data_IF_562558842063
#
_entry.id   IF_562558842063
#
_cell.length_a   1.000
_cell.length_b   1.000
_cell.length_c   1.000
_cell.angle_alpha   90.00
_cell.angle_beta   90.00
_cell.angle_gamma   90.00
#
_symmetry.space_group_name_H-M   'P 1'
#
loop_
_entity.id
_entity.type
_entity.pdbx_description
1 polymer ?
#
# COMPACT_ATOMS: atom_id res chain seq x y z
N UNK A 1 -0.27 21.72 -15.90
CA UNK A 1 0.61 22.10 -14.87
C UNK A 1 -0.19 20.81 -14.04
N UNK A 2 -0.97 20.79 -13.15
CA UNK A 2 -1.62 19.61 -12.36
C UNK A 2 -1.82 18.03 -12.95
N UNK A 3 -1.77 17.93 -14.25
CA UNK A 3 -1.92 17.31 -14.61
C UNK A 3 -0.37 16.18 -14.94
N UNK A 4 0.75 17.55 -15.10
CA UNK A 4 1.74 16.82 -14.87
C UNK A 4 2.23 16.69 -13.47
N UNK A 5 1.99 16.75 -12.46
CA UNK A 5 1.93 16.47 -10.93
C UNK A 5 1.15 14.93 -11.05
N UNK A 6 -0.17 14.84 -11.11
CA UNK A 6 -0.94 13.73 -10.81
C UNK A 6 -0.23 12.55 -11.52
N UNK A 7 0.64 12.87 -12.71
CA UNK A 7 1.00 11.51 -13.31
C UNK A 7 2.45 11.27 -12.35
N UNK A 8 3.18 12.55 -12.16
CA UNK A 8 4.39 11.81 -11.05
C UNK A 8 3.79 10.99 -10.21
N UNK A 9 3.18 11.07 -9.10
CA UNK A 9 2.67 10.57 -8.34
C UNK A 9 2.23 9.11 -8.40
N UNK A 10 1.46 8.85 -9.39
CA UNK A 10 1.24 7.37 -10.08
C UNK A 10 2.40 6.70 -10.39
N UNK A 11 3.34 7.38 -10.71
CA UNK A 11 4.45 6.60 -11.44
C UNK A 11 5.19 5.56 -10.37
N UNK A 12 5.22 5.87 -9.35
CA UNK A 12 6.04 5.40 -8.23
C UNK A 12 5.18 4.07 -7.60
N UNK A 13 4.05 4.34 -7.20
CA UNK A 13 3.19 3.31 -7.17
C UNK A 13 3.13 2.44 -8.01
N UNK A 14 2.66 2.76 -9.41
CA UNK A 14 2.34 2.11 -10.87
C UNK A 14 3.97 1.40 -10.68
N UNK A 15 5.31 1.17 -10.56
CA UNK A 15 6.18 0.86 -10.55
C UNK A 15 6.65 0.16 -9.20
N UNK A 16 6.12 0.24 -8.37
CA UNK A 16 6.04 -0.85 -7.06
C UNK A 16 5.27 -1.96 -7.16
N UNK A 17 3.80 -1.56 -7.95
CA UNK A 17 3.10 -2.57 -8.40
C UNK A 17 3.31 -3.56 -9.18
N UNK A 18 4.46 -2.95 -10.58
CA UNK A 18 5.11 -3.58 -11.69
C UNK A 18 6.25 -4.34 -10.97
N UNK A 19 7.05 -3.68 -10.18
CA UNK A 19 7.71 -4.87 -9.36
C UNK A 19 7.64 -6.18 -8.38
N UNK A 20 5.89 -6.38 -8.11
CA UNK A 20 5.36 -6.98 -7.24
C UNK A 20 5.59 -7.20 -5.85
N UNK A 21 5.95 -5.24 -5.62
CA UNK A 21 6.86 -5.31 -4.17
C UNK A 21 4.48 -4.15 -3.37
N UNK A 22 4.72 -3.89 -4.21
CA UNK A 22 3.16 -3.28 -3.77
C UNK A 22 2.19 -3.98 -4.39
N UNK A 23 0.91 -4.23 -3.49
CA UNK A 23 -0.20 -4.98 -4.30
C UNK A 23 -1.63 -4.32 -3.77
N UNK A 24 -2.34 -3.95 -4.60
CA UNK A 24 -3.86 -3.88 -3.62
C UNK A 24 -4.96 -5.07 -4.37
N UNK A 25 -5.36 -4.98 -3.21
CA UNK A 25 -6.84 -6.09 -3.60
C UNK A 25 -7.51 -5.92 -2.28
N UNK A 26 -8.43 -6.50 -3.12
CA UNK A 26 -10.11 -6.75 -2.32
C UNK A 26 -9.95 -7.58 -1.29
N UNK A 27 -10.00 -7.44 0.15
CA UNK A 27 -10.08 -8.16 1.13
C UNK A 27 -11.49 -8.59 2.17
N UNK A 28 -11.41 -9.87 2.28
CA UNK A 28 -12.83 -9.84 3.07
C UNK A 28 -12.20 -10.31 4.34
N UNK A 29 -13.26 -10.59 5.88
CA UNK A 29 -12.96 -11.01 6.59
C UNK A 29 -14.51 -11.33 7.24
N UNK A 30 -14.82 -11.90 8.33
CA UNK A 30 -15.78 -12.53 9.14
C UNK A 30 -15.88 -11.42 10.61
N UNK A 31 -16.78 -10.61 10.57
CA UNK A 31 -16.82 -9.61 11.63
C UNK A 31 -17.25 -10.77 12.95
N UNK A 32 -16.56 -10.82 13.83
CA UNK A 32 -17.21 -11.39 15.06
C UNK A 32 -18.47 -10.56 15.95
N UNK A 33 -19.28 -11.20 15.66
CA UNK A 33 -20.79 -10.05 16.28
C UNK A 33 -21.14 -10.58 17.85
N UNK A 34 -20.11 -10.24 18.44
CA UNK A 34 -19.91 -10.52 20.17
C UNK A 34 -19.78 -9.08 20.57
N UNK A 35 -20.54 -8.57 21.38
CA UNK A 35 -20.24 -6.99 21.94
C UNK A 35 -19.64 -6.83 22.96
N UNK A 36 -18.92 -5.76 23.00
CA UNK A 36 -18.01 -5.52 24.46
C UNK A 36 -18.20 -4.99 25.24
N UNK A 37 -18.90 -6.06 26.30
CA UNK A 37 -19.05 -5.77 27.49
C UNK A 37 -18.77 -5.01 28.36
N UNK A 38 -17.43 -4.53 28.56
CA UNK A 38 -16.90 -3.19 29.35
C UNK A 38 -17.68 -1.90 29.13
N UNK A 39 -18.17 -1.74 27.56
CA UNK A 39 -18.78 -0.55 27.13
C UNK A 39 -20.48 -0.76 26.78
N UNK A 40 -20.61 -2.00 27.00
CA UNK A 40 -22.95 -2.07 26.90
C UNK A 40 -22.54 -3.24 27.76
N UNK A 41 -23.82 -3.12 28.69
CA UNK A 41 -24.54 -3.63 29.69
C UNK A 41 -25.30 -4.63 28.16
N UNK A 42 -25.11 -6.09 29.01
CA UNK A 42 -26.16 -6.54 28.50
C UNK A 42 -27.68 -6.57 28.76
N UNK A 43 -28.72 -6.43 27.74
CA UNK A 43 -30.06 -6.35 28.54
C UNK A 43 -30.80 -7.53 27.86
N UNK A 44 -31.48 -8.33 28.03
CA UNK A 44 -32.44 -9.59 27.55
C UNK A 44 -33.46 -8.70 27.23
N UNK A 45 -34.11 -9.09 26.22
CA UNK A 45 -35.87 -8.44 26.19
C UNK A 45 -35.14 -7.17 25.27
N UNK A 46 -34.69 -6.31 25.05
CA UNK A 46 -34.76 -5.01 25.05
C UNK A 46 -33.71 -4.78 23.91
N UNK A 47 -34.22 -3.88 22.76
CA UNK A 47 -33.13 -3.18 21.84
C UNK A 47 -32.26 -2.14 22.69
N UNK A 48 -31.46 -2.02 22.14
CA UNK A 48 -30.38 -1.48 22.82
C UNK A 48 -29.28 -1.11 21.66
N UNK A 49 -28.20 -0.06 21.94
CA UNK A 49 -27.06 0.15 21.19
C UNK A 49 -26.00 -0.72 21.66
N UNK A 50 -24.92 -1.78 20.85
CA UNK A 50 -24.03 -2.53 21.33
C UNK A 50 -23.03 -1.77 20.65
N UNK A 51 -21.68 -2.41 21.44
CA UNK A 51 -20.41 -1.32 21.07
C UNK A 51 -19.50 -2.98 20.32
N UNK A 52 -18.44 -3.06 19.52
CA UNK A 52 -18.13 -3.87 18.97
C UNK A 52 -16.48 -3.52 18.42
N UNK A 53 -15.80 -4.03 18.88
CA UNK A 53 -14.22 -3.80 18.84
C UNK A 53 -13.15 -5.30 18.72
N UNK A 54 -12.52 -4.62 17.58
CA UNK A 54 -12.29 -6.18 16.74
C UNK A 54 -10.67 -5.53 16.29
N UNK A 55 -9.98 -6.74 16.19
CA UNK A 55 -8.47 -6.37 16.10
C UNK A 55 -8.48 -7.86 14.92
N UNK A 56 -7.93 -7.62 13.40
CA UNK A 56 -7.82 -8.27 12.28
C UNK A 56 -6.38 -8.44 11.88
N UNK A 57 -5.86 -10.08 11.97
CA UNK A 57 -4.44 -10.01 11.13
C UNK A 57 -4.61 -9.75 9.92
N UNK A 58 -3.37 -9.21 9.36
CA UNK A 58 -3.20 -8.79 7.89
C UNK A 58 -1.42 -10.03 7.64
N UNK A 59 -1.03 -10.21 8.76
CA UNK A 59 -0.08 -10.88 8.57
C UNK A 59 0.27 -11.97 7.52
N UNK A 60 -0.35 -12.96 7.34
CA UNK A 60 -0.93 -13.73 6.06
C UNK A 60 -0.65 -13.18 4.80
N UNK A 61 -1.19 -11.83 4.19
CA UNK A 61 -1.63 -11.30 3.36
C UNK A 61 -0.51 -10.28 2.97
N UNK A 62 0.04 -9.83 3.92
CA UNK A 62 1.00 -8.56 3.65
C UNK A 62 2.19 -8.24 4.85
N UNK A 63 3.14 -7.85 4.17
CA UNK A 63 3.95 -7.23 5.78
C UNK A 63 3.78 -6.14 6.42
N UNK A 64 3.30 -5.36 5.17
CA UNK A 64 2.83 -3.86 5.79
C UNK A 64 1.50 -3.05 5.10
N UNK A 65 0.65 -2.78 5.43
CA UNK A 65 -0.40 -1.53 4.47
C UNK A 65 -0.10 -0.32 4.65
N UNK A 66 -0.36 0.24 3.81
CA UNK A 66 -0.15 1.58 3.30
C UNK A 66 -1.25 2.60 3.35
N UNK A 67 -2.32 1.82 2.61
CA UNK A 67 -3.98 2.73 2.58
C UNK A 67 -4.63 1.76 2.55
N UNK A 68 -6.01 2.03 3.04
CA UNK A 68 -7.04 1.02 3.33
C UNK A 68 -8.60 2.16 2.79
N UNK A 69 -9.31 1.10 2.25
CA UNK A 69 -10.68 1.97 2.10
C UNK A 69 -11.57 2.00 3.42
N UNK A 70 -13.13 2.59 3.14
CA UNK A 70 -13.70 2.02 3.96
C UNK A 70 -14.10 0.66 4.39
N UNK A 71 -14.56 0.71 5.33
CA UNK A 71 -15.01 -1.30 5.11
C UNK A 71 -16.39 -1.16 4.86
N UNK A 72 -17.19 -1.88 3.82
CA UNK A 72 -18.32 -2.54 4.26
C UNK A 72 -18.61 -3.86 4.16
N UNK A 73 -19.65 -3.68 5.07
CA UNK A 73 -20.63 -4.63 5.40
C UNK A 73 -21.57 -5.99 4.55
N UNK A 74 -21.45 -6.37 4.95
CA UNK A 74 -22.32 -7.91 4.15
C UNK A 74 -23.00 -8.90 5.15
N UNK A 75 -24.67 -8.68 5.26
CA UNK A 75 -25.52 -9.35 6.30
C UNK A 75 -25.59 -10.42 5.22
N UNK A 76 -25.95 -11.21 5.73
CA UNK A 76 -26.21 -13.00 5.20
C UNK A 76 -26.93 -13.74 6.47
N UNK A 77 -28.04 -14.52 6.05
CA UNK A 77 -28.60 -14.95 7.20
C UNK A 77 -27.79 -16.56 6.75
N UNK A 78 -27.50 -16.92 7.94
CA UNK A 78 -26.39 -17.97 8.56
C UNK A 78 -26.70 -19.30 7.35
N UNK A 79 -27.70 -19.71 7.38
CA UNK A 79 -27.99 -20.53 6.16
C UNK A 79 -28.09 -20.78 4.58
N UNK A 80 -27.80 -19.07 4.35
CA UNK A 80 -28.30 -18.87 2.91
C UNK A 80 -26.78 -18.33 2.87
N UNK A 81 -25.75 -18.51 3.28
CA UNK A 81 -24.26 -17.90 2.81
C UNK A 81 -23.91 -18.67 2.22
N UNK A 82 -23.07 -17.81 1.00
CA UNK A 82 -22.51 -18.69 0.07
C UNK A 82 -21.11 -19.98 0.45
N UNK A 83 -20.59 -20.51 0.27
CA UNK A 83 -20.01 -21.92 0.53
C UNK A 83 -18.73 -21.21 0.69
N UNK A 84 -17.84 -20.29 -0.38
CA UNK A 84 -16.55 -19.72 0.07
C UNK A 84 -16.48 -18.85 1.24
N UNK A 85 -17.73 -18.59 1.63
CA UNK A 85 -17.19 -17.65 3.33
C UNK A 85 -17.55 -18.47 4.34
N UNK A 86 -17.95 -19.83 4.01
CA UNK A 86 -17.93 -21.12 5.23
C UNK A 86 -16.53 -20.92 5.84
N UNK A 87 -15.59 -20.78 5.30
CA UNK A 87 -13.69 -20.70 5.76
C UNK A 87 -13.22 -19.98 5.89
N UNK A 88 -13.68 -18.54 5.97
CA UNK A 88 -13.40 -17.66 6.52
C UNK A 88 -13.03 -17.13 7.80
N UNK A 89 -12.21 -17.94 8.48
CA UNK A 89 -11.47 -16.96 10.21
C UNK A 89 -11.45 -16.02 9.67
N UNK A 90 -10.11 -15.65 9.00
CA UNK A 90 -9.11 -14.45 8.86
C UNK A 90 -8.99 -13.58 7.73
N UNK A 91 -8.25 -12.42 7.57
CA UNK A 91 -8.43 -11.45 6.50
C UNK A 91 -7.93 -12.49 5.35
N UNK A 92 -8.83 -12.01 4.10
CA UNK A 92 -8.23 -13.12 2.98
C UNK A 92 -8.84 -12.34 1.52
N UNK A 93 -7.77 -12.28 1.15
CA UNK A 93 -8.20 -11.87 -0.43
C UNK A 93 -8.72 -12.77 -1.26
N UNK A 94 -10.35 -11.36 -1.90
CA UNK A 94 -11.22 -12.01 -2.85
C UNK A 94 -10.66 -12.38 -3.93
N UNK A 95 -10.73 -13.47 -4.57
CA UNK A 95 -10.40 -13.67 -6.39
C UNK A 95 -11.87 -13.13 -7.17
N UNK A 96 -11.95 -12.38 -8.50
CA UNK A 96 -12.60 -11.85 -9.42
C UNK A 96 -13.76 -13.12 -9.35
N UNK A 97 -13.52 -14.30 -9.41
CA UNK A 97 -14.63 -15.19 -9.17
C UNK A 97 -15.96 -15.24 -8.07
N UNK A 98 -15.28 -14.71 -6.95
CA UNK A 98 -15.50 -15.06 -5.68
C UNK A 98 -16.75 -13.80 -5.62
N UNK A 99 -15.76 -12.77 -6.30
CA UNK A 99 -16.51 -11.32 -6.15
C UNK A 99 -18.07 -11.30 -7.24
N UNK A 100 -18.36 -12.10 -8.03
CA UNK A 100 -19.48 -11.79 -8.53
C UNK A 100 -20.60 -12.87 -8.25
N UNK A 101 -20.05 -13.94 -7.35
CA UNK A 101 -20.92 -14.29 -6.57
C UNK A 101 -21.10 -13.83 -4.91
N UNK A 102 -20.63 -12.60 -4.91
CA UNK A 102 -20.85 -11.95 -3.75
C UNK A 102 -22.00 -11.05 -3.60
N UNK A 103 -22.74 -10.96 -4.52
CA UNK A 103 -23.72 -10.19 -4.91
C UNK A 103 -25.32 -10.33 -4.62
N UNK A 104 -25.27 -11.45 -4.55
CA UNK A 104 -26.93 -12.14 -4.93
C UNK A 104 -27.83 -12.64 -3.76
N UNK A 105 -27.34 -12.51 -2.72
CA UNK A 105 -28.16 -12.73 -1.35
C UNK A 105 -27.48 -12.23 0.00
N UNK A 106 -27.85 -10.61 -0.12
CA UNK A 106 -27.53 -9.92 0.85
C UNK A 106 -29.21 -9.62 1.64
N UNK A 107 -29.42 -9.27 3.33
CA UNK A 107 -30.03 -8.48 3.98
C UNK A 107 -29.83 -6.97 3.97
N UNK A 108 -30.21 -6.27 3.69
CA UNK A 108 -30.02 -4.73 4.08
C UNK A 108 -29.32 -4.49 5.39
N UNK A 109 -28.69 -3.44 5.76
CA UNK A 109 -28.03 -2.90 6.90
C UNK A 109 -29.05 -2.70 8.32
N UNK A 110 -29.79 -2.64 7.48
CA UNK A 110 -31.24 -2.33 8.61
C UNK A 110 -33.04 -3.15 8.06
N UNK A 111 -33.47 -3.81 9.06
CA UNK A 111 -34.24 -4.76 9.18
C UNK A 111 -34.99 -4.70 10.65
N UNK A 112 -36.27 -4.98 10.88
CA UNK A 112 -36.83 -4.90 12.11
C UNK A 112 -35.91 -4.60 13.53
N UNK A 113 -35.22 -5.03 14.03
CA UNK A 113 -34.83 -5.43 15.73
C UNK A 113 -33.25 -5.25 15.26
N UNK A 114 -32.71 -4.99 14.06
CA UNK A 114 -31.68 -4.93 13.90
C UNK A 114 -31.01 -3.30 12.72
N UNK A 115 -29.98 -3.27 13.32
CA UNK A 115 -29.49 -1.79 12.28
C UNK A 115 -27.97 -1.70 12.61
N UNK A 116 -27.22 -2.16 11.74
CA UNK A 116 -25.38 -2.20 11.67
C UNK A 116 -25.07 -0.74 11.34
N UNK A 117 -24.34 0.29 12.18
CA UNK A 117 -24.22 1.31 11.80
C UNK A 117 -22.70 1.37 11.11
N UNK A 118 -22.17 2.34 10.66
CA UNK A 118 -21.37 1.94 9.85
C UNK A 118 -19.82 1.69 10.90
N UNK A 119 -18.71 0.95 9.76
CA UNK A 119 -17.70 0.37 10.70
C UNK A 119 -16.91 0.93 10.15
N UNK A 120 -16.31 1.48 10.99
CA UNK A 120 -14.82 2.64 11.89
C UNK A 120 -13.45 1.97 11.52
N UNK A 121 -12.70 1.65 11.04
CA UNK A 121 -11.14 1.17 10.39
C UNK A 121 -10.31 2.85 10.73
N UNK A 122 -9.68 2.59 12.40
CA UNK A 122 -9.26 3.45 13.01
C UNK A 122 -8.18 3.36 12.79
N UNK A 123 -7.53 2.41 13.12
CA UNK A 123 -5.68 1.93 12.70
C UNK A 123 -5.60 0.83 12.13
N UNK A 124 -3.84 1.03 11.48
CA UNK A 124 -2.98 -0.21 10.75
C UNK A 124 -2.08 0.00 12.05
N UNK A 125 -1.78 -1.13 12.69
CA UNK A 125 -0.62 -1.69 13.49
C UNK A 125 0.04 -2.27 12.41
N UNK A 126 1.25 -2.00 11.76
CA UNK A 126 2.40 -2.53 11.09
C UNK A 126 3.26 -3.22 11.77
N UNK A 127 3.48 -3.36 13.06
CA UNK A 127 4.00 -3.33 14.00
C UNK A 127 3.28 -5.03 14.41
N UNK A 128 2.16 -4.66 15.04
CA UNK A 128 1.35 -6.08 15.73
C UNK A 128 0.43 -6.97 13.96
N UNK A 129 0.64 -6.44 13.13
CA UNK A 129 0.53 -6.43 11.90
C UNK A 129 -1.35 -6.76 12.03
N UNK A 130 -2.29 -5.49 12.34
CA UNK A 130 -3.31 -5.93 12.98
C UNK A 130 -4.18 -4.49 12.34
N UNK A 131 -5.50 -4.70 11.84
CA UNK A 131 -6.18 -3.82 11.20
C UNK A 131 -7.18 -3.93 12.57
N UNK A 132 -7.69 -2.21 12.84
CA UNK A 132 -8.20 -2.20 14.39
C UNK A 132 -9.54 -1.56 13.63
N UNK A 133 -10.64 -2.14 14.30
CA UNK A 133 -11.97 -1.29 13.93
C UNK A 133 -12.78 -1.40 14.62
N UNK A 134 -13.76 -0.27 14.77
CA UNK A 134 -15.23 -0.59 15.70
C UNK A 134 -16.47 -0.12 15.25
N UNK A 135 -17.70 -0.84 16.10
CA UNK A 135 -19.07 -0.43 15.00
C UNK A 135 -20.27 -0.50 16.07
N UNK A 136 -21.02 -0.30 15.93
CA UNK A 136 -22.32 0.08 16.71
C UNK A 136 -22.81 -0.49 16.17
N UNK A 137 -23.92 -1.36 16.66
CA UNK A 137 -25.11 -2.34 16.43
C UNK A 137 -26.26 -1.87 16.98
N UNK A 138 -27.94 -1.47 16.71
CA UNK A 138 -28.53 -1.31 17.58
C UNK A 138 -29.84 -2.57 17.39
N UNK A 139 -29.37 -3.59 18.69
CA UNK A 139 -30.45 -4.72 18.02
C UNK A 139 -31.00 -5.11 19.52
N UNK A 140 -31.52 -6.31 19.53
CA UNK A 140 -31.92 -7.12 20.97
C UNK A 140 -31.25 -8.08 20.95
N UNK A 141 -30.79 -8.01 22.33
CA UNK A 141 -29.93 -9.11 23.24
C UNK A 141 -29.75 -10.52 22.64
N UNK A 142 -31.13 -10.98 22.08
CA UNK A 142 -30.89 -12.34 21.18
C UNK A 142 -30.87 -12.51 19.76
N UNK A 143 -30.38 -11.09 19.38
CA UNK A 143 -29.60 -11.24 18.41
C UNK A 143 -28.01 -11.60 17.54
N UNK A 144 -27.90 -11.12 19.36
CA UNK A 144 -26.11 -11.19 19.67
C UNK A 144 -25.76 -12.56 20.25
N UNK A 145 -24.17 -12.77 19.05
CA UNK A 145 -23.80 -14.34 19.05
C UNK A 145 -24.82 -15.42 18.88
N UNK A 146 -26.12 -15.46 18.32
CA UNK A 146 -26.50 -16.15 17.82
C UNK A 146 -26.70 -16.40 16.36
N UNK A 147 -27.00 -18.04 15.84
CA UNK A 147 -26.55 -18.58 14.47
C UNK A 147 -28.14 -17.95 13.25
N UNK A 148 -28.16 -16.85 13.73
CA UNK A 148 -29.28 -16.17 12.50
C UNK A 148 -28.70 -15.33 11.60
N UNK A 149 -27.46 -14.63 11.73
CA UNK A 149 -26.88 -13.77 10.99
C UNK A 149 -25.45 -14.28 11.15
N UNK A 150 -24.59 -13.62 9.69
CA UNK A 150 -23.28 -13.07 10.01
C UNK A 150 -23.06 -12.57 9.28
N UNK A 151 -22.02 -11.64 9.79
CA UNK A 151 -21.40 -10.15 9.11
C UNK A 151 -19.82 -10.23 8.04
N UNK A 152 -19.77 -10.09 6.72
CA UNK A 152 -19.35 -10.11 6.32
C UNK A 152 -18.12 -8.57 5.70
N UNK A 153 -17.37 -8.55 6.08
CA UNK A 153 -16.58 -7.26 5.68
C UNK A 153 -15.85 -7.21 4.35
N UNK A 154 -16.27 -6.50 3.62
CA UNK A 154 -14.84 -6.10 2.53
C UNK A 154 -13.98 -5.10 2.59
N UNK A 155 -12.92 -4.92 2.24
CA UNK A 155 -11.55 -3.40 2.68
C UNK A 155 -11.14 -3.43 1.24
N UNK A 156 -10.99 -3.06 0.47
CA UNK A 156 -9.70 -2.73 -0.54
C UNK A 156 -8.38 -2.12 0.25
N UNK A 157 -7.36 -2.77 0.10
CA UNK A 157 -6.15 -2.59 1.04
C UNK A 157 -5.31 -2.53 -0.40
N UNK A 158 -4.04 -1.30 0.29
CA UNK A 158 -3.17 -1.57 -0.95
C UNK A 158 -1.85 -1.79 0.39
N UNK A 159 -1.37 -2.81 0.22
CA UNK A 159 -0.08 -3.38 0.74
C UNK A 159 1.25 -3.96 0.25
N UNK A 160 2.15 -3.96 1.18
CA UNK A 160 3.68 -4.42 1.27
C UNK A 160 3.42 -6.06 1.01
N UNK A 161 4.45 -6.77 -0.47
CA UNK A 161 4.04 -7.87 -0.31
C UNK A 161 4.90 -8.77 0.75
N UNK A 162 4.51 -10.03 0.80
CA UNK A 162 5.19 -10.66 2.26
C UNK A 162 6.78 -10.95 1.40
N UNK A 163 7.15 -10.95 0.28
CA UNK A 163 8.10 -11.42 -0.33
C UNK A 163 8.86 -10.31 -0.62
N UNK A 164 9.33 -9.16 -0.18
CA UNK A 164 10.11 -8.37 -0.19
C UNK A 164 11.36 -8.50 0.58
N UNK A 165 11.69 -9.48 1.25
CA UNK A 165 12.87 -9.63 1.50
C UNK A 165 13.49 -10.78 1.00
N UNK A 166 12.70 -11.18 0.00
CA UNK A 166 13.63 -11.72 -1.95
C UNK A 166 13.87 -10.89 -2.40
N UNK A 167 13.53 -9.60 -2.68
CA UNK A 167 14.19 -8.71 -3.77
C UNK A 167 15.73 -7.98 -3.16
N UNK A 168 15.82 -7.25 -4.27
CA UNK A 168 17.29 -6.65 -4.41
C UNK A 168 17.45 -5.46 -3.11
N UNK A 169 17.93 -5.50 -1.86
CA UNK A 169 18.50 -4.22 -1.48
C UNK A 169 17.77 -2.83 -1.37
N UNK A 170 18.07 -2.40 -3.26
CA UNK A 170 17.38 -1.11 -3.56
C UNK A 170 16.01 -1.20 -3.10
N UNK A 171 15.35 -2.17 -3.57
CA UNK A 171 13.90 -2.20 -3.55
C UNK A 171 12.97 -2.17 -2.26
N UNK A 172 13.64 -2.61 -1.14
CA UNK A 172 13.93 -2.06 0.19
C UNK A 172 14.10 -1.14 0.52
N UNK A 173 14.99 -0.30 -0.04
CA UNK A 173 15.26 1.16 0.55
C UNK A 173 14.08 1.91 -0.42
N UNK A 174 13.40 1.53 -1.33
CA UNK A 174 12.57 2.56 -2.32
C UNK A 174 10.88 2.52 -1.41
N UNK A 175 10.67 1.30 -0.91
CA UNK A 175 9.76 0.61 -0.03
C UNK A 175 9.74 1.44 1.29
N UNK A 176 10.74 1.25 2.08
CA UNK A 176 10.84 2.18 3.28
C UNK A 176 10.97 3.79 3.19
N UNK A 177 11.64 4.28 2.14
CA UNK A 177 11.70 5.73 1.57
C UNK A 177 10.01 6.24 1.15
N UNK A 178 9.22 5.02 0.80
CA UNK A 178 7.79 5.58 0.45
C UNK A 178 7.15 5.51 1.61
N UNK A 179 7.41 4.57 2.62
CA UNK A 179 6.81 4.28 4.05
C UNK A 179 7.10 5.94 4.91
N UNK A 180 8.04 6.56 4.58
CA UNK A 180 8.48 7.43 5.03
C UNK A 180 7.65 8.95 4.59
N UNK A 181 7.46 8.71 3.38
CA UNK A 181 6.80 9.37 2.21
C UNK A 181 5.54 9.60 2.85
N UNK A 182 4.85 8.81 3.19
CA UNK A 182 3.55 8.56 3.40
C UNK A 182 3.14 9.04 5.11
N UNK A 183 4.19 8.87 5.87
CA UNK A 183 4.72 9.55 6.97
C UNK A 183 4.46 11.06 6.90
N UNK A 184 5.10 11.38 6.11
CA UNK A 184 4.90 12.89 5.93
C UNK A 184 6.39 12.90 6.17
N UNK A 185 7.51 12.37 6.74
CA UNK A 185 8.86 12.32 6.97
C UNK A 185 9.71 12.68 5.41
N UNK A 186 9.54 13.49 4.94
CA UNK A 186 10.01 13.31 3.54
C UNK A 186 11.81 13.85 3.72
N UNK A 187 11.58 14.40 4.43
CA UNK A 187 13.48 13.90 4.63
C UNK A 187 14.54 12.64 4.73
N UNK A 188 13.63 12.04 5.30
CA UNK A 188 14.14 10.87 5.36
C UNK A 188 13.59 10.07 4.55
N UNK A 189 12.13 9.81 3.60
CA UNK A 189 12.27 10.08 2.42
C UNK A 189 13.26 9.74 0.71
N UNK A 190 13.64 11.20 1.10
CA UNK A 190 14.65 11.54 0.35
C UNK A 190 15.37 11.10 0.15
N UNK A 191 16.31 10.87 1.88
CA UNK A 191 17.56 10.25 1.40
C UNK A 191 17.34 8.39 1.64
N UNK A 192 16.52 7.94 1.92
CA UNK A 192 16.14 6.53 1.69
C UNK A 192 16.38 6.09 -0.23
N UNK A 193 15.57 7.04 -0.37
CA UNK A 193 15.24 7.31 -2.26
C UNK A 193 16.32 7.25 -3.16
N UNK A 194 17.36 8.52 -2.32
CA UNK A 194 18.75 8.74 -3.21
C UNK A 194 19.50 7.06 -2.91
N UNK A 195 19.46 6.71 -1.50
CA UNK A 195 20.70 5.48 -1.15
C UNK A 195 19.71 4.33 -1.78
N UNK A 196 18.92 4.05 -2.34
CA UNK A 196 18.29 3.29 -2.77
C UNK A 196 18.81 3.23 -4.53
N UNK A 197 19.00 4.76 -4.81
CA UNK A 197 19.53 4.50 -6.64
C UNK A 197 21.02 4.29 -6.88
N UNK A 198 21.47 5.06 -5.83
CA UNK A 198 23.09 4.40 -5.20
C UNK A 198 23.33 2.81 -5.38
N UNK A 199 22.39 2.40 -4.29
CA UNK A 199 22.54 0.77 -4.36
C UNK A 199 22.05 0.17 -5.69
N UNK A 200 21.14 0.45 -6.39
CA UNK A 200 20.47 0.12 -7.58
C UNK A 200 21.80 0.22 -8.43
N UNK A 201 22.68 1.56 -8.54
CA UNK A 201 23.86 1.31 -9.65
C UNK A 201 24.85 0.51 -9.32
N UNK A 202 25.04 0.50 -7.76
CA UNK A 202 26.20 0.01 -7.25
C UNK A 202 25.92 -1.69 -7.64
N UNK A 203 24.79 -2.04 -7.37
CA UNK A 203 24.31 -3.81 -7.73
C UNK A 203 24.49 -3.61 -9.08
N UNK A 204 23.83 -3.18 -9.96
CA UNK A 204 24.09 -3.66 -11.55
C UNK A 204 25.30 -3.91 -11.72
N UNK A 205 26.34 -2.85 -11.78
CA UNK A 205 27.68 -2.94 -11.83
C UNK A 205 28.60 -3.65 -11.50
N UNK A 206 28.35 -4.31 -9.97
CA UNK A 206 29.14 -5.19 -8.99
C UNK A 206 30.49 -4.27 -8.58
N UNK A 207 29.85 -2.91 -8.39
CA UNK A 207 30.95 -2.09 -7.88
C UNK A 207 30.81 -1.13 -6.92
N UNK A 208 29.99 -2.23 -5.70
CA UNK A 208 29.99 -1.80 -4.70
C UNK A 208 31.05 -1.13 -3.56
N UNK A 209 32.53 -1.46 -4.22
CA UNK A 209 34.03 -1.44 -2.77
C UNK A 209 34.58 0.00 -3.89
N UNK A 210 34.16 0.31 -5.14
CA UNK A 210 34.91 1.04 -5.93
C UNK A 210 34.60 2.77 -5.59
N UNK A 211 35.19 3.36 -5.18
CA UNK A 211 35.28 4.82 -4.97
C UNK A 211 35.01 5.80 -5.83
N UNK A 212 34.42 5.42 -6.92
CA UNK A 212 33.97 6.42 -7.84
C UNK A 212 32.62 7.17 -7.49
N UNK A 213 32.70 8.56 -8.11
CA UNK A 213 31.75 9.34 -8.11
C UNK A 213 30.23 8.71 -9.03
N UNK A 214 28.75 9.11 -7.75
CA UNK A 214 27.75 7.79 -8.31
C UNK A 214 27.70 8.10 -9.94
N UNK A 215 27.78 9.95 -10.31
CA UNK A 215 27.65 10.15 -11.61
C UNK A 215 28.33 9.41 -12.77
N UNK A 216 30.10 9.11 -12.83
CA UNK A 216 30.59 8.34 -13.37
C UNK A 216 30.18 6.92 -13.24
N UNK A 217 29.21 6.22 -12.07
CA UNK A 217 29.14 4.76 -12.33
C UNK A 217 27.44 4.60 -13.12
N UNK A 218 27.45 5.87 -12.79
CA UNK A 218 25.68 5.64 -13.73
C UNK A 218 25.86 5.89 -15.09
N UNK A 219 27.04 6.89 -15.39
CA UNK A 219 27.19 7.06 -17.14
C UNK A 219 28.07 5.48 -17.82
N UNK A 220 28.67 4.61 -16.61
CA UNK A 220 29.44 3.62 -16.92
C UNK A 220 28.61 2.67 -17.45
N UNK A 221 26.88 2.66 -16.50
CA UNK A 221 25.69 1.57 -16.42
C UNK A 221 25.36 1.92 -17.14
N UNK A 222 24.81 3.03 -17.78
CA UNK A 222 23.74 3.48 -18.83
C UNK A 222 24.63 3.21 -20.35
N UNK A 223 26.09 3.39 -19.97
CA UNK A 223 26.30 3.39 -21.52
C UNK A 223 26.47 1.90 -22.02
N UNK A 224 26.52 0.52 -20.94
CA UNK A 224 26.12 -0.15 -21.09
C UNK A 224 24.76 -0.87 -22.10
N UNK A 225 24.10 -0.19 -21.99
CA UNK A 225 22.75 -0.38 -22.54
C UNK A 225 21.88 0.27 -23.93
N UNK A 226 22.82 2.22 -23.19
CA UNK A 226 22.65 2.81 -24.40
C UNK A 226 23.53 3.51 -25.12
N UNK A 227 24.43 2.81 -26.63
CA UNK A 227 25.52 3.79 -27.04
C UNK A 227 25.71 5.12 -26.88
N UNK A 228 24.65 5.95 -27.10
CA UNK A 228 24.70 7.40 -27.12
C UNK A 228 23.65 7.93 -25.93
N UNK A 229 24.08 8.04 -25.09
CA UNK A 229 23.89 8.25 -23.82
C UNK A 229 22.38 9.96 -24.36
N UNK A 230 22.97 10.49 -24.66
CA UNK A 230 22.35 11.99 -25.24
C UNK A 230 21.18 11.58 -26.06
N UNK A 231 20.87 11.02 -26.52
CA UNK A 231 20.32 10.73 -27.78
C UNK A 231 19.01 9.95 -26.63
N UNK A 232 18.86 9.43 -24.98
CA UNK A 232 18.03 9.10 -24.05
C UNK A 232 17.59 10.46 -23.72
N UNK A 233 16.01 10.56 -23.50
CA UNK A 233 15.40 11.78 -23.58
C UNK A 233 15.48 11.48 -21.53
N UNK A 234 15.43 10.34 -21.04
CA UNK A 234 15.19 10.18 -19.62
C UNK A 234 16.58 10.45 -19.14
N UNK A 235 17.72 9.84 -19.44
CA UNK A 235 18.99 9.85 -18.92
C UNK A 235 19.24 11.68 -19.15
N UNK A 236 19.02 11.94 -20.11
CA UNK A 236 19.44 13.39 -20.70
C UNK A 236 18.53 14.86 -19.80
N UNK A 237 17.62 14.48 -19.54
CA UNK A 237 16.91 15.08 -18.69
C UNK A 237 17.43 15.32 -17.13
N UNK A 238 17.80 14.23 -16.73
CA UNK A 238 17.73 14.13 -14.72
C UNK A 238 19.32 14.38 -14.73
N UNK A 239 18.90 15.19 -13.70
CA UNK A 239 20.27 15.83 -13.11
C UNK A 239 20.41 15.80 -11.37
N UNK A 240 21.14 14.58 -11.60
CA UNK A 240 21.64 14.17 -9.76
C UNK A 240 22.35 14.79 -9.26
N UNK A 241 22.69 15.85 -10.05
CA UNK A 241 23.90 16.98 -8.68
C UNK A 241 22.70 17.69 -7.84
N UNK A 242 21.77 18.15 -8.30
CA UNK A 242 20.38 18.42 -7.74
C UNK A 242 20.32 18.00 -6.83
N UNK A 243 20.41 16.52 -6.86
CA UNK A 243 19.76 15.35 -5.65
C UNK A 243 20.57 15.55 -4.77
N UNK A 244 21.60 15.16 -5.18
CA UNK A 244 23.38 15.18 -4.37
C UNK A 244 23.57 15.76 -3.48
N UNK A 245 23.25 17.57 -3.61
CA UNK A 245 23.29 18.95 -2.71
C UNK A 245 22.23 18.22 -1.74
N UNK A 246 20.91 18.41 -2.26
CA UNK A 246 19.64 17.66 -0.48
C UNK A 246 20.37 16.86 -0.16
N UNK A 247 20.78 15.44 -0.82
CA UNK A 247 21.25 14.41 0.06
C UNK A 247 22.54 14.89 1.32
N UNK A 248 23.22 15.48 0.78
CA UNK A 248 24.66 15.65 1.37
C UNK A 248 23.81 16.94 2.23
N UNK A 249 23.38 17.69 2.55
CA UNK A 249 22.74 18.78 3.39
C UNK A 249 22.07 18.01 4.30
N UNK A 250 20.93 17.22 4.19
CA UNK A 250 20.66 16.22 5.04
C UNK A 250 21.37 14.94 5.52
N UNK A 251 22.22 14.80 5.50
CA UNK A 251 23.51 13.64 5.50
C UNK A 251 24.62 14.53 6.75
N UNK A 252 24.59 15.31 6.62
CA UNK A 252 25.73 16.38 7.78
C UNK A 252 24.71 17.31 8.07
N UNK A 253 23.23 17.19 8.57
CA UNK A 253 22.58 18.12 9.38
C UNK A 253 22.92 19.54 9.12
N UNK A 254 22.84 19.85 8.08
CA UNK A 254 23.83 21.09 7.55
C UNK A 254 22.61 22.50 7.73
N UNK A 255 21.69 22.97 8.53
CA UNK A 255 20.94 23.55 8.67
C UNK A 255 19.61 22.61 9.09
N UNK A 256 18.43 23.63 9.50
CA UNK A 256 17.14 23.32 9.47
C UNK A 256 16.46 23.23 8.00
N UNK A 257 16.89 21.94 7.27
CA UNK A 257 16.12 21.90 5.81
C UNK A 257 14.77 21.17 6.43
N UNK A 258 13.48 21.87 5.93
CA UNK A 258 12.50 21.52 5.50
C UNK A 258 12.32 20.76 4.32
N UNK A 259 12.56 19.62 3.89
CA UNK A 259 12.70 18.96 2.81
C UNK A 259 11.20 18.89 2.36
N UNK A 260 10.68 19.55 1.35
CA UNK A 260 9.35 19.64 1.16
C UNK A 260 8.95 18.36 -0.17
N UNK A 261 7.68 18.22 0.54
CA UNK A 261 7.16 17.07 -0.24
C UNK A 261 7.45 17.14 -2.02
N UNK A 262 7.36 18.51 -2.31
CA UNK A 262 7.81 18.77 -3.82
C UNK A 262 9.46 18.00 -4.51
N UNK A 263 9.98 18.02 -3.42
CA UNK A 263 11.34 17.37 -3.64
C UNK A 263 11.48 16.25 -3.58
N UNK A 264 11.07 15.20 -3.11
CA UNK A 264 10.75 13.79 -2.86
C UNK A 264 9.74 13.79 -4.19
N UNK A 265 8.80 14.15 -4.28
CA UNK A 265 8.13 13.88 -5.98
C UNK A 265 8.98 13.97 -6.71
N UNK A 266 10.11 15.03 -6.87
CA UNK A 266 11.23 14.92 -8.07
C UNK A 266 11.78 14.09 -7.55
N UNK A 267 12.95 13.41 -6.82
CA UNK A 267 13.62 12.40 -6.85
C UNK A 267 12.94 10.99 -6.99
N UNK A 268 11.75 10.77 -6.81
CA UNK A 268 11.14 9.80 -7.38
C UNK A 268 10.77 9.88 -8.28
N UNK A 269 10.62 10.44 -9.20
CA UNK A 269 9.94 10.73 -10.53
C UNK A 269 11.17 10.72 -11.49
N UNK A 270 12.46 10.91 -10.84
CA UNK A 270 13.72 11.00 -11.76
C UNK A 270 14.20 9.78 -11.53
N UNK A 271 14.16 9.12 -10.45
CA UNK A 271 15.12 7.92 -9.96
C UNK A 271 14.26 6.62 -10.55
N UNK A 272 13.16 6.75 -9.90
CA UNK A 272 12.11 5.23 -11.00
C UNK A 272 12.20 5.63 -12.59
N UNK A 273 12.53 6.53 -13.25
CA UNK A 273 12.64 7.01 -14.67
C UNK A 273 13.87 6.45 -14.90
N UNK A 274 14.85 6.87 -13.94
CA UNK A 274 16.54 5.93 -15.07
C UNK A 274 16.05 4.26 -14.28
N UNK A 275 15.65 4.10 -13.53
CA UNK A 275 15.67 2.62 -13.44
C UNK A 275 14.35 1.90 -13.81
N UNK A 276 13.91 2.23 -14.12
CA UNK A 276 12.74 1.53 -15.60
C UNK A 276 13.47 1.66 -16.79
N UNK A 277 14.34 3.15 -17.29
CA UNK A 277 14.73 3.25 -18.56
C UNK A 277 15.55 2.04 -18.63
N UNK A 278 16.33 1.50 -17.79
CA UNK A 278 17.64 0.78 -17.73
C UNK A 278 17.02 -0.93 -17.70
N UNK A 279 16.11 -1.32 -17.01
CA UNK A 279 15.83 -2.33 -16.99
C UNK A 279 15.14 -3.00 -18.22
N UNK A 280 13.71 -1.92 -18.85
CA UNK A 280 12.98 -2.34 -20.06
C UNK A 280 13.85 -1.42 -20.80
N UNK A 281 14.84 -0.74 -21.38
CA UNK A 281 15.84 -0.30 -22.43
C UNK A 281 14.33 0.90 -23.25
N UNK A 282 14.17 1.74 -22.16
CA UNK A 282 13.28 2.66 -22.71
C UNK A 282 13.88 4.04 -22.63
N UNK A 283 13.68 4.86 -23.86
CA UNK A 283 14.43 6.13 -23.99
C UNK A 283 13.99 6.93 -23.84
N UNK A 284 12.13 6.84 -24.12
CA UNK A 284 11.31 8.28 -23.54
C UNK A 284 10.62 8.36 -22.65
N UNK A 285 9.90 9.68 -21.77
CA UNK A 285 9.44 9.95 -20.55
C UNK A 285 8.20 8.84 -20.77
N UNK A 286 7.53 9.60 -21.72
CA UNK A 286 6.06 8.85 -21.81
C UNK A 286 5.73 7.09 -22.14
N UNK A 287 6.75 6.24 -21.94
CA UNK A 287 6.88 4.89 -22.03
C UNK A 287 7.01 4.58 -21.16
N UNK A 288 7.51 5.09 -19.68
CA UNK A 288 7.54 4.69 -18.34
C UNK A 288 5.82 4.84 -18.11
N UNK A 289 4.98 5.59 -18.67
CA UNK A 289 3.76 5.76 -18.06
C UNK A 289 2.88 4.56 -18.75
N UNK A 290 2.89 4.26 -20.00
CA UNK A 290 2.68 2.91 -20.96
C UNK A 290 3.03 1.62 -20.45
N UNK A 291 4.58 1.45 -19.72
CA UNK A 291 5.02 0.08 -19.08
C UNK A 291 3.93 0.15 -18.28
N UNK A 292 3.73 0.70 -17.28
CA UNK A 292 2.72 0.89 -15.95
C UNK A 292 1.28 0.56 -16.30
N UNK A 293 0.98 -0.13 -17.45
CA UNK A 293 -0.87 0.04 -17.62
C UNK A 293 -0.46 -1.59 -18.65
N UNK A 294 0.77 -1.92 -19.23
CA UNK A 294 0.76 -3.12 -20.02
C UNK A 294 0.52 -4.74 -19.06
N UNK A 295 0.93 -4.73 -17.99
CA UNK A 295 0.89 -5.64 -17.12
C UNK A 295 -0.37 -6.11 -16.01
N UNK A 296 -1.22 -5.39 -16.38
CA UNK A 296 -2.52 -5.67 -16.02
C UNK A 296 -3.46 -7.06 -17.07
#
# INVERSE_FOLDING_TARGET
MKENLKRKTNLIKEYLITQGILEESECIFKMDFFPDFEYTDFQKGRIQTYYFHEEISFSNIYSDIISYSEITPHIFPVNEKPDFLKNITNLKKINNIDKEKFLEIKIPDKFDLFELQKIHLYSVDNIEKTLNYDCTCKTEGAFIGNDFIDIYCTVHLCGITNNINSCDLYNQLIVDSYRKYQSKDYRMAFFLMFSAFECFINTKLGKQDEEKRLKEKKNELFKSIFPTLNANQIYSCINIKKHEKIRNEIAHGRKELYTEKSSVDDIYFDFISLIISYNEKIEKLYQCFEYSILEK
#
